data_IF_456363748581
#
_entry.id   IF_456363748581
#
_cell.length_a   1.000
_cell.length_b   1.000
_cell.length_c   1.000
_cell.angle_alpha   90.00
_cell.angle_beta   90.00
_cell.angle_gamma   90.00
#
_symmetry.space_group_name_H-M   'P 1'
#
loop_
_entity.id
_entity.type
_entity.pdbx_description
1 polymer ?
#
# COMPACT_ATOMS: atom_id res chain seq x y z
N UNK A 1 2.90 -3.49 26.89
CA UNK A 1 4.56 -3.22 26.08
C UNK A 1 3.86 -2.44 25.63
N UNK A 2 5.47 -1.91 25.87
CA UNK A 2 5.73 -0.42 24.34
C UNK A 2 5.67 -0.88 23.41
N UNK A 3 5.12 0.17 22.47
CA UNK A 3 5.02 -0.28 20.81
C UNK A 3 6.49 0.32 20.49
N UNK A 4 7.41 -0.73 19.66
CA UNK A 4 8.27 -0.52 18.97
C UNK A 4 8.65 0.53 18.53
N UNK A 5 9.93 1.27 18.01
CA UNK A 5 10.64 2.97 17.56
C UNK A 5 10.86 2.37 16.01
N UNK A 6 10.28 3.14 15.09
CA UNK A 6 10.52 2.89 13.71
C UNK A 6 11.59 4.57 13.43
N UNK A 7 12.02 4.34 12.61
CA UNK A 7 13.21 5.88 11.53
C UNK A 7 12.20 6.60 10.83
N UNK A 8 11.34 6.07 10.14
CA UNK A 8 10.57 7.17 8.92
C UNK A 8 9.17 6.81 9.07
N UNK A 9 8.33 6.05 10.42
CA UNK A 9 7.28 5.99 11.33
C UNK A 9 6.91 6.06 12.06
N UNK A 10 5.62 6.37 12.58
CA UNK A 10 4.91 5.82 13.60
C UNK A 10 4.33 4.96 13.91
N UNK A 11 4.27 3.93 14.97
CA UNK A 11 3.24 2.76 15.07
C UNK A 11 2.29 3.02 16.29
N UNK A 12 0.88 3.88 16.13
CA UNK A 12 -0.10 3.62 17.35
C UNK A 12 -0.83 2.43 17.42
N UNK A 13 -1.95 2.57 18.38
CA UNK A 13 -2.69 1.63 18.90
C UNK A 13 -3.87 2.57 19.45
N UNK A 14 -5.22 2.13 18.84
CA UNK A 14 -6.40 2.80 19.43
C UNK A 14 -7.14 1.24 19.48
N UNK A 15 -7.46 0.98 20.66
CA UNK A 15 -8.36 -0.18 21.24
C UNK A 15 -7.58 -1.63 20.20
N UNK A 16 -8.38 -1.99 19.36
CA UNK A 16 -7.96 -3.18 18.39
C UNK A 16 -7.44 -2.97 17.19
N UNK A 17 -7.36 -1.47 16.42
CA UNK A 17 -6.96 -0.85 15.35
C UNK A 17 -5.68 -0.30 15.62
N UNK A 18 -4.56 -0.73 14.97
CA UNK A 18 -3.40 -0.26 14.76
C UNK A 18 -3.18 0.61 14.12
N UNK A 19 -1.99 2.05 14.33
CA UNK A 19 -2.51 2.86 12.93
C UNK A 19 -0.55 3.58 13.53
N UNK A 20 -0.55 2.70 10.87
CA UNK A 20 1.27 3.42 10.72
C UNK A 20 1.07 4.39 10.23
N UNK A 21 1.63 5.14 10.80
CA UNK A 21 1.77 6.86 10.13
C UNK A 21 3.14 6.91 9.65
N UNK A 22 3.00 7.09 7.86
CA UNK A 22 4.49 7.50 7.43
C UNK A 22 4.58 8.86 7.79
N UNK A 23 5.96 8.64 7.85
CA UNK A 23 6.90 10.09 8.24
C UNK A 23 8.23 10.71 7.13
N UNK A 24 8.24 9.84 6.14
CA UNK A 24 9.10 10.21 5.55
C UNK A 24 9.31 11.28 4.42
N UNK A 25 10.31 12.31 5.00
CA UNK A 25 9.69 13.85 4.29
C UNK A 25 10.44 13.84 3.06
N UNK A 26 9.79 14.57 2.06
CA UNK A 26 8.41 15.39 1.94
C UNK A 26 7.61 14.18 1.60
N UNK A 27 7.57 13.36 0.86
CA UNK A 27 6.39 13.12 -0.33
C UNK A 27 6.32 11.32 0.31
N UNK A 28 6.99 10.83 1.22
CA UNK A 28 6.93 9.58 1.59
C UNK A 28 7.02 8.27 0.10
N UNK A 29 8.06 9.19 -0.32
CA UNK A 29 8.86 7.99 -1.86
C UNK A 29 9.12 6.61 -0.99
N UNK A 30 8.51 5.62 -1.82
CA UNK A 30 9.34 4.45 -1.39
C UNK A 30 10.53 4.08 -1.85
N UNK A 31 11.34 3.66 -1.09
CA UNK A 31 12.54 2.97 -1.17
C UNK A 31 12.25 1.78 -0.87
N UNK A 32 13.73 1.18 -1.07
CA UNK A 32 14.02 0.07 -0.58
C UNK A 32 13.98 -0.35 0.90
N UNK A 33 14.84 0.35 1.44
CA UNK A 33 14.67 0.24 2.91
C UNK A 33 13.37 0.93 3.66
N UNK A 34 13.14 2.30 3.23
CA UNK A 34 11.40 2.40 3.53
C UNK A 34 10.38 1.72 3.55
N UNK A 35 10.52 0.48 2.59
CA UNK A 35 9.14 -0.23 2.23
C UNK A 35 9.72 -1.67 3.66
N UNK A 36 11.10 -1.69 3.96
CA UNK A 36 11.62 -2.52 4.69
C UNK A 36 10.85 -1.92 6.39
N UNK A 37 10.83 -0.75 6.36
CA UNK A 37 10.31 -0.45 7.65
C UNK A 37 8.76 -0.38 7.50
N UNK A 38 8.16 -0.60 6.59
CA UNK A 38 7.03 -1.02 6.19
C UNK A 38 6.30 -2.38 6.61
N UNK A 39 7.19 -2.82 6.08
CA UNK A 39 6.82 -4.72 6.03
C UNK A 39 7.49 -4.86 7.68
N UNK A 40 8.05 -4.27 8.15
CA UNK A 40 8.40 -4.49 9.97
C UNK A 40 7.85 -4.29 10.93
N UNK A 41 6.52 -2.81 10.38
CA UNK A 41 5.41 -2.34 10.98
C UNK A 41 4.27 -3.34 11.33
N UNK A 42 3.68 -3.86 9.86
CA UNK A 42 2.98 -4.71 9.57
C UNK A 42 3.43 -6.33 10.15
N UNK A 43 4.48 -6.85 10.38
CA UNK A 43 4.87 -8.11 10.64
C UNK A 43 4.58 -7.95 12.13
N UNK A 44 5.23 -6.70 13.57
CA UNK A 44 5.15 -6.36 15.00
C UNK A 44 3.94 -6.26 15.27
N UNK A 45 2.86 -5.55 14.11
CA UNK A 45 1.29 -5.95 14.50
C UNK A 45 0.89 -7.18 14.53
N UNK A 46 1.20 -7.90 13.70
CA UNK A 46 0.78 -9.27 13.10
C UNK A 46 1.23 -10.08 14.49
N UNK A 47 2.60 -9.89 14.87
CA UNK A 47 2.83 -10.68 16.03
C UNK A 47 1.97 -9.93 17.62
N UNK A 48 2.04 -8.70 17.64
CA UNK A 48 1.56 -8.17 19.10
C UNK A 48 -0.21 -8.81 18.94
N UNK A 49 -0.57 -9.06 17.56
CA UNK A 49 -2.59 -9.50 17.34
C UNK A 49 -2.00 -10.70 17.96
N UNK A 50 -1.38 -12.04 17.53
CA UNK A 50 -1.21 -12.99 17.59
C UNK A 50 -2.43 -13.91 16.74
N UNK A 51 -2.20 -15.16 17.00
CA UNK A 51 -3.47 -15.50 16.32
C UNK A 51 -5.10 -15.75 16.95
N UNK A 52 -6.04 -16.08 16.17
CA UNK A 52 -7.60 -15.94 16.61
C UNK A 52 -7.54 -14.72 17.64
N UNK A 53 -7.40 -13.61 17.40
CA UNK A 53 -7.09 -12.23 17.70
C UNK A 53 -8.44 -11.37 16.95
N UNK A 54 -8.77 -10.28 17.43
CA UNK A 54 -9.44 -9.27 16.30
C UNK A 54 -9.01 -7.84 16.57
N UNK A 55 -8.37 -7.15 15.63
CA UNK A 55 -7.28 -6.15 14.60
C UNK A 55 -7.30 -5.60 13.29
N UNK A 56 -7.17 -4.29 13.38
CA UNK A 56 -7.40 -4.01 11.74
C UNK A 56 -5.98 -3.25 11.83
N UNK A 57 -5.46 -2.90 10.42
CA UNK A 57 -4.54 -1.92 10.55
C UNK A 57 -4.90 -0.72 9.26
N UNK A 58 -4.34 0.35 9.76
CA UNK A 58 -4.76 1.70 9.20
C UNK A 58 -3.28 2.42 8.83
N UNK A 59 -2.94 2.55 7.59
CA UNK A 59 -2.01 3.05 6.99
C UNK A 59 -2.05 4.54 6.57
N UNK A 60 -1.33 5.54 7.01
CA UNK A 60 -1.78 7.14 6.49
C UNK A 60 -0.80 8.19 6.54
N UNK A 61 -0.52 8.90 5.54
CA UNK A 61 0.45 10.19 5.82
C UNK A 61 0.39 10.97 7.02
N UNK A 62 1.50 11.74 7.63
CA UNK A 62 1.74 12.34 8.72
C UNK A 62 1.01 13.98 8.19
N UNK A 63 0.93 14.23 7.29
CA UNK A 63 0.08 15.49 6.38
C UNK A 63 -1.25 14.91 5.52
N UNK A 64 -1.50 16.19 4.96
CA UNK A 64 -2.79 16.58 4.58
C UNK A 64 -2.23 16.88 2.71
N UNK A 65 -1.05 16.81 2.31
CA UNK A 65 -0.20 17.22 1.08
C UNK A 65 -0.15 16.14 0.68
N UNK A 66 0.64 15.23 0.91
CA UNK A 66 1.16 13.65 0.18
C UNK A 66 0.61 12.56 1.40
N UNK A 67 -0.28 11.83 0.90
CA UNK A 67 0.36 10.07 1.12
C UNK A 67 1.54 9.33 1.04
N UNK A 68 1.57 9.02 -0.71
CA UNK A 68 2.82 8.56 -1.30
C UNK A 68 2.81 8.79 -2.38
N UNK A 69 4.61 9.89 -2.69
CA UNK A 69 4.13 9.90 -4.44
C UNK A 69 4.84 8.61 -5.01
N UNK A 70 4.90 7.49 -4.33
CA UNK A 70 4.85 6.40 -5.52
C UNK A 70 6.73 6.21 -5.12
N UNK A 71 7.37 5.35 -5.91
CA UNK A 71 8.92 4.91 -5.97
C UNK A 71 9.73 6.18 -6.61
N UNK A 72 11.15 6.02 -5.46
CA UNK A 72 11.80 6.84 -5.19
C UNK A 72 12.59 6.14 -6.94
N UNK A 73 12.88 7.14 -7.54
CA UNK A 73 13.25 7.27 -9.04
C UNK A 73 14.32 7.15 -9.38
N UNK A 74 15.40 7.94 -8.20
CA UNK A 74 16.93 7.91 -8.29
C UNK A 74 16.94 6.93 -7.65
N UNK A 75 16.89 6.07 -7.15
CA UNK A 75 17.33 4.68 -6.06
C UNK A 75 17.76 4.09 -6.80
N UNK A 76 16.95 3.29 -8.00
CA UNK A 76 17.76 2.47 -8.93
C UNK A 76 18.54 2.52 -9.78
N UNK A 77 19.11 3.99 -9.87
CA UNK A 77 20.75 4.04 -10.40
C UNK A 77 21.85 3.46 -9.17
N UNK A 78 21.46 3.22 -7.97
CA UNK A 78 22.17 3.24 -6.93
C UNK A 78 22.23 1.40 -6.55
N UNK A 79 20.74 1.08 -6.34
CA UNK A 79 19.81 -0.06 -5.92
C UNK A 79 19.40 -1.07 -6.97
N UNK A 80 19.94 -1.46 -8.27
CA UNK A 80 19.10 -2.04 -8.96
C UNK A 80 17.90 -3.28 -8.52
N UNK A 81 18.21 -3.45 -7.33
CA UNK A 81 17.14 -4.04 -6.71
C UNK A 81 16.08 -4.07 -5.81
N UNK A 82 16.06 -2.41 -5.70
CA UNK A 82 14.63 -1.18 -4.74
C UNK A 82 13.95 -2.60 -4.93
N UNK A 83 13.13 -2.64 -6.09
CA UNK A 83 11.68 -2.75 -6.29
C UNK A 83 11.67 -4.30 -5.90
N UNK A 84 12.61 -5.45 -5.99
CA UNK A 84 12.81 -6.62 -5.72
C UNK A 84 12.60 -6.70 -4.06
N UNK A 85 13.85 -5.84 -3.74
CA UNK A 85 14.16 -6.26 -2.14
C UNK A 85 13.29 -5.06 -1.35
N UNK A 86 12.44 -4.37 -1.97
CA UNK A 86 11.47 -3.60 -0.99
C UNK A 86 9.97 -3.37 -1.68
N UNK A 87 9.52 -3.58 -2.65
CA UNK A 87 8.33 -2.66 -3.48
C UNK A 87 7.68 -3.45 -2.91
N UNK A 88 8.13 -4.88 -4.24
CA UNK A 88 7.20 -6.12 -4.36
C UNK A 88 6.93 -6.94 -3.03
N UNK A 89 7.89 -7.13 -2.31
CA UNK A 89 7.90 -7.79 -0.76
C UNK A 89 7.04 -6.99 0.16
N UNK A 90 6.98 -5.90 0.48
CA UNK A 90 5.68 -4.72 0.42
C UNK A 90 4.55 -4.86 0.38
N UNK A 91 3.78 -4.84 -0.96
CA UNK A 91 3.00 -5.19 -1.63
C UNK A 91 2.38 -6.58 -0.97
N UNK A 92 3.12 -7.47 -1.30
CA UNK A 92 2.91 -8.57 -1.01
C UNK A 92 2.51 -9.31 0.79
N UNK A 93 3.51 -8.47 1.54
CA UNK A 93 2.92 -8.24 2.87
C UNK A 93 1.82 -7.59 3.30
N UNK A 94 1.42 -6.96 2.48
CA UNK A 94 -0.26 -5.77 3.08
C UNK A 94 -0.89 -6.98 2.37
N UNK A 95 -0.84 -7.59 1.52
CA UNK A 95 -2.11 -8.60 0.77
C UNK A 95 -2.16 -9.90 1.34
N UNK A 96 -1.20 -10.45 2.05
CA UNK A 96 -0.91 -11.52 2.81
C UNK A 96 -1.17 -11.38 4.22
N UNK A 97 -1.43 -10.02 4.49
CA UNK A 97 -1.42 -9.60 6.10
C UNK A 97 -3.09 -10.53 6.76
N UNK A 98 -3.31 -10.53 7.84
CA UNK A 98 -4.27 -11.84 7.58
C UNK A 98 -5.12 -10.44 8.74
N UNK A 99 -5.25 -9.33 8.84
CA UNK A 99 -6.23 -8.60 9.14
C UNK A 99 -6.91 -7.59 8.49
N UNK A 100 -7.85 -6.67 8.32
CA UNK A 100 -8.39 -6.07 7.85
C UNK A 100 -7.22 -4.63 7.37
N UNK A 101 -6.91 -4.60 6.40
CA UNK A 101 -6.41 -3.28 5.99
C UNK A 101 -7.03 -1.63 5.59
N UNK A 102 -6.43 -0.72 5.84
CA UNK A 102 -7.18 0.25 5.38
C UNK A 102 -5.80 1.72 4.80
N UNK A 103 -6.03 1.54 3.45
CA UNK A 103 -4.98 3.05 3.05
C UNK A 103 -5.89 4.33 3.51
N UNK A 104 -5.34 5.15 4.44
CA UNK A 104 -6.25 6.66 4.46
C UNK A 104 -5.67 7.09 4.09
N UNK A 105 -5.95 8.06 2.62
CA UNK A 105 -5.32 8.42 1.32
C UNK A 105 -5.41 10.13 2.42
N UNK A 106 -4.32 10.52 3.02
CA UNK A 106 -4.47 12.02 3.26
C UNK A 106 -4.22 12.90 2.66
N UNK A 107 -3.69 12.66 1.19
CA UNK A 107 -3.50 13.48 0.45
C UNK A 107 -2.98 13.07 -0.92
N UNK A 108 -2.21 13.94 -1.79
CA UNK A 108 -1.66 13.18 -3.28
C UNK A 108 -0.72 11.93 -2.79
N UNK A 109 -1.11 10.98 -4.06
CA UNK A 109 -0.84 9.20 -4.15
C UNK A 109 -0.45 8.91 -5.77
N UNK A 110 0.51 9.24 -6.10
CA UNK A 110 1.22 9.09 -7.28
C UNK A 110 1.49 7.69 -7.83
N UNK A 111 1.66 7.06 -8.84
CA UNK A 111 2.93 6.09 -9.36
C UNK A 111 2.57 4.49 -8.49
N UNK A 112 3.84 4.51 -7.98
CA UNK A 112 3.70 3.67 -6.89
C UNK A 112 2.90 3.48 -5.87
N UNK A 113 2.60 4.58 -5.24
CA UNK A 113 1.55 4.71 -4.36
C UNK A 113 0.77 4.42 -4.29
N UNK A 114 -0.31 3.84 -5.61
CA UNK A 114 -1.55 3.89 -6.44
C UNK A 114 -1.13 2.16 -5.91
N UNK A 115 -0.61 1.23 -6.11
CA UNK A 115 -0.46 -0.28 -6.03
C UNK A 115 -0.17 -0.08 -4.38
N UNK A 116 0.15 0.63 -3.50
CA UNK A 116 0.45 0.62 -2.45
C UNK A 116 -1.14 0.48 -1.56
N UNK A 117 -1.53 1.95 -2.46
CA UNK A 117 -3.43 1.90 -1.77
C UNK A 117 -3.99 0.71 -1.83
N UNK A 118 -3.87 0.35 -3.23
CA UNK A 118 -4.94 -0.58 -3.51
C UNK A 118 -4.51 -2.30 -2.74
N UNK A 119 -3.02 -2.18 -2.76
CA UNK A 119 -2.75 -3.64 -1.62
C UNK A 119 -3.77 -3.53 -0.09
N UNK A 120 -3.91 -2.82 0.11
CA UNK A 120 -5.10 -2.55 1.59
C UNK A 120 -6.47 -2.79 0.59
N UNK A 121 -7.17 -3.37 1.76
CA UNK A 121 -8.41 -3.82 1.69
C UNK A 121 -9.39 -2.68 1.25
N UNK A 122 -9.41 -1.81 2.00
CA UNK A 122 -10.00 -0.49 1.81
C UNK A 122 -9.44 0.80 1.76
N UNK A 123 -9.57 1.70 1.40
CA UNK A 123 -9.52 3.43 0.66
C UNK A 123 -10.14 4.35 1.14
N UNK A 124 -9.72 4.76 2.14
CA UNK A 124 -10.49 6.34 2.49
C UNK A 124 -9.70 7.53 2.18
N UNK A 125 -10.29 8.73 1.31
CA UNK A 125 -9.89 9.33 0.35
C UNK A 125 -9.98 10.88 1.48
N UNK A 126 -8.80 12.18 1.09
CA UNK A 126 -9.24 13.19 1.88
C UNK A 126 -10.32 13.60 0.85
N UNK A 127 -11.19 14.35 1.44
CA UNK A 127 -12.63 14.81 -0.11
C UNK A 127 -12.20 16.34 -0.40
N UNK A 128 -11.52 16.72 -0.08
CA UNK A 128 -10.77 18.27 0.20
C UNK A 128 -9.56 18.59 -0.79
N UNK A 129 -8.43 17.08 -0.22
CA UNK A 129 -7.40 17.64 -1.16
C UNK A 129 -6.67 16.06 -1.32
N UNK A 130 -5.68 16.54 -2.47
CA UNK A 130 -4.76 15.64 -3.19
C UNK A 130 -6.09 14.84 -4.29
N UNK A 131 -4.30 13.99 -5.12
CA UNK A 131 -5.30 13.25 -6.69
C UNK A 131 -4.72 12.25 -6.23
N UNK A 132 -5.30 11.27 -6.73
CA UNK A 132 -4.90 9.61 -7.20
C UNK A 132 -4.49 9.72 -8.66
N UNK A 133 -3.12 8.99 -8.83
CA UNK A 133 -2.82 9.06 -10.36
C UNK A 133 -1.84 8.22 -10.82
N UNK A 134 -1.97 6.89 -11.67
CA UNK A 134 -0.93 6.51 -12.33
C UNK A 134 -0.13 7.33 -13.10
N UNK A 135 0.59 8.22 -13.38
CA UNK A 135 1.18 8.31 -14.56
C UNK A 135 2.45 7.87 -15.47
N UNK A 136 2.78 6.88 -15.05
CA UNK A 136 3.69 6.34 -15.81
C UNK A 136 3.79 6.54 -17.33
N UNK A 137 2.52 6.68 -18.14
CA UNK A 137 1.86 6.17 -19.31
C UNK A 137 2.36 7.29 -20.34
N UNK A 138 2.78 8.66 -19.26
CA UNK A 138 3.04 9.89 -19.71
C UNK A 138 4.19 10.23 -19.11
N UNK A 139 4.75 9.18 -18.28
CA UNK A 139 6.45 9.27 -18.57
C UNK A 139 6.94 8.74 -18.90
N UNK A 140 6.43 7.78 -20.13
CA UNK A 140 7.55 6.70 -20.65
C UNK A 140 8.00 5.37 -19.75
N UNK A 141 7.35 5.59 -18.19
CA UNK A 141 8.50 4.40 -17.31
C UNK A 141 7.11 2.74 -17.52
N UNK A 142 7.56 2.24 -16.79
CA UNK A 142 7.16 0.79 -16.52
C UNK A 142 8.13 0.22 -15.53
N UNK A 143 7.24 -0.89 -14.67
CA UNK A 143 7.94 -1.51 -14.14
C UNK A 143 6.78 -2.82 -13.85
N UNK A 144 7.56 -4.07 -14.15
CA UNK A 144 6.37 -5.31 -14.10
C UNK A 144 5.79 -5.46 -13.07
N UNK A 145 4.54 -5.96 -12.89
CA UNK A 145 3.21 -6.29 -12.18
C UNK A 145 2.63 -4.82 -12.15
N UNK A 146 2.64 -3.44 -12.61
CA UNK A 146 1.77 -2.43 -12.23
C UNK A 146 0.30 -2.35 -12.97
N UNK A 147 0.08 -3.55 -13.70
CA UNK A 147 -1.17 -3.73 -13.83
C UNK A 147 -2.37 -4.29 -12.84
N UNK A 148 -1.51 -5.41 -11.84
CA UNK A 148 -2.07 -6.51 -11.09
C UNK A 148 -3.21 -5.99 -10.53
N UNK A 149 -2.40 -5.35 -9.49
CA UNK A 149 -3.83 -4.41 -8.38
C UNK A 149 -4.70 -4.00 -9.57
N UNK A 150 -4.51 -2.79 -9.88
CA UNK A 150 -5.94 -2.43 -10.57
C UNK A 150 -6.47 -3.29 -11.45
N UNK A 151 -6.52 -4.16 -12.11
CA UNK A 151 -7.27 -5.82 -12.61
C UNK A 151 -7.68 -5.70 -11.75
N UNK A 152 -7.25 -6.50 -10.28
CA UNK A 152 -7.95 -7.10 -9.32
C UNK A 152 -9.35 -6.53 -8.94
N UNK A 153 -8.54 -4.93 -8.06
CA UNK A 153 -8.96 -4.26 -7.23
C UNK A 153 -10.25 -3.36 -8.27
N UNK A 154 -10.18 -3.37 -9.37
CA UNK A 154 -11.21 -2.13 -9.83
C UNK A 154 -12.09 -2.77 -11.33
N UNK A 155 -13.16 -1.85 -11.89
CA UNK A 155 -13.92 -2.20 -12.37
C UNK A 155 -12.52 -1.68 -13.94
N UNK A 156 -13.18 -2.81 -14.78
CA UNK A 156 -12.18 -3.29 -15.84
C UNK A 156 -11.72 -1.45 -16.63
N UNK A 157 -13.07 -1.14 -16.84
CA UNK A 157 -13.03 0.54 -17.26
C UNK A 157 -12.32 1.26 -16.91
N UNK A 158 -12.44 1.17 -15.12
CA UNK A 158 -11.44 2.43 -14.11
C UNK A 158 -10.13 2.22 -14.11
N UNK A 159 -9.66 0.39 -14.34
CA UNK A 159 -8.04 0.19 -14.51
C UNK A 159 -7.86 0.75 -15.93
N UNK A 160 -8.26 0.61 -16.72
CA UNK A 160 -7.61 1.22 -18.42
C UNK A 160 -7.65 2.42 -17.91
N UNK A 161 -8.91 3.28 -17.32
CA UNK A 161 -8.50 4.80 -16.98
C UNK A 161 -7.34 5.09 -16.23
N UNK A 162 -7.40 4.38 -15.25
CA UNK A 162 -5.95 4.44 -13.57
C UNK A 162 -4.48 4.25 -15.02
N UNK A 163 -4.30 3.35 -15.92
CA UNK A 163 -3.42 2.77 -16.52
C UNK A 163 -3.30 3.07 -17.52
N UNK A 164 -4.14 3.39 -18.91
CA UNK A 164 -3.97 4.04 -20.37
C UNK A 164 -4.10 5.09 -20.37
N UNK A 165 -5.16 5.83 -19.14
CA UNK A 165 -5.25 7.27 -19.76
C UNK A 165 -4.68 8.62 -18.34
N UNK A 166 -3.86 7.53 -17.17
CA UNK A 166 -3.37 8.34 -16.44
C UNK A 166 -4.33 9.38 -15.49
N UNK A 167 -5.69 9.42 -15.56
CA UNK A 167 -6.69 9.94 -14.91
C UNK A 167 -6.03 10.51 -13.72
N UNK A 168 -6.48 11.86 -13.27
CA UNK A 168 -5.87 12.32 -12.17
C UNK A 168 -7.43 12.34 -11.30
N UNK A 169 -7.35 11.46 -10.66
CA UNK A 169 -8.92 11.30 -9.24
C UNK A 169 -8.74 12.47 -8.21
N UNK A 170 -9.66 13.00 -7.76
CA UNK A 170 -9.96 13.81 -6.62
C UNK A 170 -10.62 12.67 -5.80
N UNK A 171 -11.07 13.34 -4.82
CA UNK A 171 -11.92 12.11 -4.00
C UNK A 171 -12.98 11.94 -4.22
N UNK A 172 -13.91 12.89 -4.61
CA UNK A 172 -15.35 12.80 -5.04
C UNK A 172 -15.52 12.11 -6.18
N UNK A 173 -14.30 11.96 -7.04
CA UNK A 173 -14.40 11.39 -8.11
C UNK A 173 -13.80 9.56 -8.03
N UNK A 174 -13.08 9.47 -7.35
CA UNK A 174 -12.56 8.20 -6.73
C UNK A 174 -13.43 7.37 -6.28
N UNK A 175 -14.06 7.96 -5.50
CA UNK A 175 -15.78 7.36 -4.82
C UNK A 175 -16.49 6.98 -5.70
N UNK A 176 -16.67 7.89 -6.65
CA UNK A 176 -18.18 7.84 -7.75
C UNK A 176 -17.58 7.20 -8.21
N UNK A 177 -16.40 6.83 -8.93
CA UNK A 177 -15.97 5.57 -9.94
C UNK A 177 -15.51 4.14 -8.79
N UNK A 178 -15.23 4.27 -7.49
CA UNK A 178 -15.28 2.95 -6.76
C UNK A 178 -13.66 2.88 -6.90
N UNK A 179 -12.66 3.84 -6.93
CA UNK A 179 -11.35 3.56 -6.78
C UNK A 179 -11.26 3.76 -5.12
N UNK A 180 -11.98 4.37 -4.69
CA UNK A 180 -11.98 4.40 -3.02
C UNK A 180 -13.02 4.16 -2.36
N UNK A 181 -13.60 3.59 -1.33
CA UNK A 181 -14.07 3.21 -0.34
C UNK A 181 -15.44 3.95 0.63
N UNK A 182 -14.44 5.01 0.56
CA UNK A 182 -15.18 6.22 1.30
C UNK A 182 -14.47 7.25 1.08
N UNK A 183 -14.76 8.60 1.37
CA UNK A 183 -13.98 10.11 1.67
C UNK A 183 -14.40 10.77 3.02
N UNK A 184 -13.29 11.30 3.68
CA UNK A 184 -13.78 12.50 4.61
C UNK A 184 -12.98 13.81 5.06
N UNK A 185 -13.61 14.72 4.78
CA UNK A 185 -13.02 15.85 5.65
C UNK A 185 -11.80 15.76 6.31
N UNK A 186 -11.03 16.62 6.33
CA UNK A 186 -9.18 16.17 6.69
C UNK A 186 -9.57 15.84 8.70
N UNK A 187 -10.54 16.74 9.37
CA UNK A 187 -10.92 16.43 10.96
C UNK A 187 -10.99 15.41 11.20
N UNK A 188 -11.97 14.73 9.98
CA UNK A 188 -13.07 13.55 10.34
C UNK A 188 -11.84 12.11 10.26
N UNK A 189 -10.82 12.68 9.04
CA UNK A 189 -10.56 11.13 8.32
C UNK A 189 -9.95 10.14 9.73
N UNK A 190 -8.94 10.24 10.39
CA UNK A 190 -9.01 9.20 11.24
C UNK A 190 -9.90 8.79 12.13
N UNK A 191 -11.01 9.40 12.70
CA UNK A 191 -12.50 8.69 13.46
C UNK A 191 -12.76 8.15 12.07
N UNK A 192 -13.04 8.48 10.68
CA UNK A 192 -14.27 7.33 9.75
C UNK A 192 -12.50 6.09 9.57
N UNK A 193 -11.69 6.69 9.43
CA UNK A 193 -10.74 4.94 9.47
C UNK A 193 -10.96 4.14 10.40
N UNK A 194 -10.95 4.74 11.46
CA UNK A 194 -10.84 3.82 13.42
C UNK A 194 -12.08 3.42 12.98
N UNK A 195 -13.24 3.80 13.02
CA UNK A 195 -14.67 3.36 12.84
C UNK A 195 -14.66 2.12 11.98
N UNK A 196 -14.50 2.01 10.29
CA UNK A 196 -13.86 1.56 9.46
C UNK A 196 -13.48 -0.17 10.14
N UNK A 197 -12.17 0.13 10.81
CA UNK A 197 -11.04 -0.53 11.70
C UNK A 197 -12.08 -1.31 12.30
N UNK A 198 -12.76 -0.90 13.50
CA UNK A 198 -13.52 -1.31 14.49
C UNK A 198 -14.54 -2.14 14.04
N UNK A 199 -15.63 -1.72 13.06
CA UNK A 199 -16.16 -2.85 12.48
C UNK A 199 -15.92 -3.69 11.54
N UNK A 200 -14.35 -3.99 11.04
CA UNK A 200 -13.60 -4.92 10.15
C UNK A 200 -13.16 -6.15 11.21
N UNK A 201 -12.34 -5.31 11.91
CA UNK A 201 -11.34 -6.26 13.29
C UNK A 201 -12.12 -7.65 13.59
N UNK A 202 -13.38 -7.65 14.01
CA UNK A 202 -14.01 -8.92 14.53
C UNK A 202 -14.14 -9.91 13.58
N UNK A 203 -13.99 -9.84 12.02
CA UNK A 203 -14.00 -10.49 11.01
C UNK A 203 -12.80 -11.22 11.15
N UNK A 204 -11.48 -11.00 11.69
CA UNK A 204 -10.51 -11.94 11.92
C UNK A 204 -10.13 -13.09 12.84
N UNK A 205 -10.90 -12.67 13.91
CA UNK A 205 -10.71 -13.43 15.29
C UNK A 205 -10.83 -14.95 14.89
N UNK A 206 -11.68 -15.37 13.85
CA UNK A 206 -11.40 -16.77 13.69
C UNK A 206 -10.84 -17.39 12.15
N UNK A 207 -9.33 -16.93 12.12
CA UNK A 207 -8.59 -17.04 11.38
C UNK A 207 -8.86 -17.07 9.25
N UNK A 208 -10.65 -17.32 9.99
CA UNK A 208 -11.03 -17.41 7.88
C UNK A 208 -11.02 -16.62 7.03
N UNK A 209 -10.57 -15.47 7.88
CA UNK A 209 -10.91 -13.74 6.88
C UNK A 209 -9.10 -14.17 6.28
N UNK A 210 -8.46 -14.50 7.07
CA UNK A 210 -6.84 -14.43 6.04
C UNK A 210 -7.19 -15.31 4.80
N UNK A 211 -7.83 -16.69 5.21
CA UNK A 211 -7.80 -17.62 4.01
C UNK A 211 -8.66 -17.08 2.76
N UNK A 212 -9.83 -16.89 3.06
CA UNK A 212 -10.35 -16.13 2.16
C UNK A 212 -9.88 -14.94 1.31
N UNK A 213 -9.00 -14.25 2.24
CA UNK A 213 -7.99 -13.18 1.55
C UNK A 213 -7.31 -13.76 0.60
N UNK A 214 -6.51 -14.97 1.28
CA UNK A 214 -5.53 -15.60 0.28
C UNK A 214 -6.32 -16.27 -0.89
N UNK A 215 -7.49 -16.92 -0.84
CA UNK A 215 -8.17 -17.07 -1.91
C UNK A 215 -8.35 -15.83 -2.83
N UNK A 216 -8.66 -14.61 -2.45
CA UNK A 216 -8.95 -13.78 -3.00
C UNK A 216 -7.95 -13.12 -3.94
N UNK A 217 -6.70 -13.26 -3.30
CA UNK A 217 -5.57 -12.35 -3.42
C UNK A 217 -4.18 -13.04 -4.00
N UNK A 218 -4.47 -14.67 -3.59
CA UNK A 218 -3.29 -15.32 -3.85
C UNK A 218 -2.71 -15.42 -5.41
N UNK A 219 -3.18 -15.29 -6.72
CA UNK A 219 -2.40 -15.20 -7.98
C UNK A 219 -2.04 -13.66 -7.83
N UNK A 220 -2.37 -12.52 -7.14
CA UNK A 220 -1.63 -11.72 -7.49
C UNK A 220 -0.04 -11.51 -6.15
N UNK A 221 -0.39 -12.44 -5.15
CA UNK A 221 0.99 -12.19 -4.01
C UNK A 221 1.68 -13.00 -5.19
N UNK A 222 1.78 -14.13 -5.39
CA UNK A 222 2.68 -15.28 -5.93
C UNK A 222 3.27 -14.62 -7.29
N UNK A 223 2.35 -13.81 -8.36
CA UNK A 223 2.90 -13.03 -8.79
C UNK A 223 4.03 -12.04 -8.81
N UNK A 224 3.88 -11.45 -7.69
CA UNK A 224 4.83 -10.59 -6.92
C UNK A 224 6.19 -10.93 -6.77
N UNK A 225 5.87 -12.53 -5.79
CA UNK A 225 6.92 -12.65 -5.79
C UNK A 225 8.06 -13.89 -6.92
N UNK A 226 6.95 -13.88 -7.81
CA UNK A 226 7.74 -14.37 -9.24
C UNK A 226 8.40 -13.20 -9.90
N UNK A 227 7.59 -12.09 -10.15
CA UNK A 227 8.48 -10.89 -10.41
C UNK A 227 9.47 -10.83 -9.93
N UNK A 228 9.81 -11.02 -8.39
CA UNK A 228 10.77 -10.16 -7.52
C UNK A 228 11.84 -11.31 -8.15
N UNK A 229 11.31 -12.44 -7.92
CA UNK A 229 12.09 -13.54 -8.06
C UNK A 229 13.41 -13.66 -9.62
N UNK A 230 12.74 -13.56 -10.81
CA UNK A 230 13.23 -13.19 -11.67
C UNK A 230 14.00 -12.15 -12.15
N UNK A 231 13.30 -10.95 -11.77
CA UNK A 231 14.32 -9.86 -11.37
C UNK A 231 15.76 -9.47 -10.77
N UNK A 232 15.81 -10.20 -9.42
CA UNK A 232 16.99 -10.60 -8.99
C UNK A 232 17.87 -11.50 -9.69
N UNK A 233 17.65 -12.40 -10.21
CA UNK A 233 18.39 -13.28 -11.08
C UNK A 233 18.63 -12.91 -12.41
N UNK A 234 17.94 -11.90 -12.68
CA UNK A 234 18.17 -11.23 -14.05
C UNK A 234 19.29 -10.33 -13.97
N UNK A 235 19.03 -9.38 -12.72
CA UNK A 235 20.18 -7.93 -12.51
C UNK A 235 22.01 -8.89 -11.71
N UNK A 236 21.74 -10.10 -11.14
CA UNK A 236 22.54 -10.82 -10.71
C UNK A 236 23.20 -11.28 -12.43
N UNK A 237 22.51 -11.78 -13.12
CA UNK A 237 23.68 -12.00 -14.13
C UNK A 237 24.11 -10.76 -15.14
N UNK A 238 23.35 -9.62 -15.63
CA UNK A 238 23.96 -8.65 -15.81
C UNK A 238 25.58 -8.18 -15.30
N UNK A 239 24.94 -8.06 -14.05
CA UNK A 239 26.40 -7.42 -13.36
C UNK A 239 27.46 -8.97 -13.39
N UNK A 240 27.15 -9.60 -13.54
CA UNK A 240 28.32 -10.99 -13.92
C UNK A 240 29.11 -10.77 -15.00
N UNK A 241 27.98 -10.54 -16.24
CA UNK A 241 28.85 -10.10 -17.28
C UNK A 241 29.81 -9.01 -17.57
N UNK A 242 29.58 -7.91 -16.66
CA UNK A 242 30.30 -6.95 -16.70
C UNK A 242 31.58 -7.26 -15.70
N UNK A 243 32.60 -8.50 -15.93
CA UNK A 243 33.49 -8.76 -15.59
C UNK A 243 34.33 -9.77 -16.77
#
# INVERSE_FOLDING_TARGET
MSLPTFDSLSLDRRGNVFIITMQKAPENRLTSWYCQEIIRAFRTVQQILGPDSEGAVITRGNDDKFWCTGLDLDEPDTNPFANTNGFYPMLHTILDFPYPTIALITGHTFGGGCPFALAHDYRIMNANRGFLCMPPVNLGLHFDGIGLLPRLKLRPQIARKMLLEAHRWTGKEALADGVVDAIAEPERMLDVAIQMGEKWAPKAKMGVYALLRAELYGDAMQQFQKISYVHGRMTSLSAKAKF
#
